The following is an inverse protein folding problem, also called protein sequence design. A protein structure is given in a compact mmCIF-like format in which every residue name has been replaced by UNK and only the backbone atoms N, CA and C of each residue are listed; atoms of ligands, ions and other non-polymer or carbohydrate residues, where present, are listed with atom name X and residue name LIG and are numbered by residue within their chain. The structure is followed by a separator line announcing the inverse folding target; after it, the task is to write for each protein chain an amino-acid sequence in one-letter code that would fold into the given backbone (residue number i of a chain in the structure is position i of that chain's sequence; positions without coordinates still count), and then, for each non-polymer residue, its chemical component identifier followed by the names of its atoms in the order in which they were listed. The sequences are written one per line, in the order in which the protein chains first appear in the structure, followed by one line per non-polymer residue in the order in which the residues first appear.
data_IF_096290235365
#
_entry.id   IF_096290235365
#
_cell.length_a   1.000
_cell.length_b   1.000
_cell.length_c   1.000
_cell.angle_alpha   90.00
_cell.angle_beta   90.00
_cell.angle_gamma   90.00
#
_symmetry.space_group_name_H-M   'P 1'
#
loop_
_entity.id
_entity.type
_entity.pdbx_description
1 polymer ?
#
# COMPACT_ATOMS: atom_id res chain seq x y z
N UNK A 1 -1.66 -1.54 1.85
CA UNK A 1 -2.77 -0.56 2.02
C UNK A 1 -2.77 0.35 3.83
N UNK A 2 -3.87 1.24 3.67
CA UNK A 2 -3.67 1.80 5.01
C UNK A 2 -3.97 1.14 6.07
N UNK A 3 -3.68 0.86 7.33
CA UNK A 3 -4.35 0.26 8.66
C UNK A 3 -5.13 0.86 9.15
N UNK A 4 -6.35 1.33 8.36
CA UNK A 4 -7.49 2.19 9.09
C UNK A 4 -8.61 1.46 9.92
N UNK A 5 -8.93 1.55 10.79
CA UNK A 5 -9.73 0.95 12.55
C UNK A 5 -10.61 -0.09 11.58
N UNK A 6 -11.57 0.32 10.60
CA UNK A 6 -12.47 -1.05 9.98
C UNK A 6 -11.70 -1.74 9.25
N UNK A 7 -10.49 -1.69 8.68
CA UNK A 7 -9.46 -2.75 7.76
C UNK A 7 -8.94 -3.53 8.81
N UNK A 8 -8.48 -2.92 9.84
CA UNK A 8 -7.48 -3.48 10.46
C UNK A 8 -8.38 -4.73 12.08
N UNK A 9 -9.62 -3.84 12.31
CA UNK A 9 -10.27 -5.03 12.61
C UNK A 9 -10.97 -6.33 12.20
N UNK A 10 -11.56 -6.00 10.58
CA UNK A 10 -11.90 -6.66 9.83
C UNK A 10 -10.59 -7.90 8.98
N UNK A 11 -9.75 -7.78 9.74
CA UNK A 11 -8.30 -8.42 8.96
C UNK A 11 -7.85 -9.30 10.41
N UNK A 12 -8.12 -10.81 10.66
CA UNK A 12 -8.29 -11.73 11.71
C UNK A 12 -6.45 -10.83 12.54
N UNK A 13 -5.33 -12.44 12.36
CA UNK A 13 -4.07 -12.35 12.65
C UNK A 13 -3.31 -11.89 11.94
N UNK A 14 -2.95 -10.85 12.33
CA UNK A 14 -1.59 -10.64 11.08
C UNK A 14 -0.09 -10.25 11.81
N UNK A 15 1.05 -10.37 11.30
CA UNK A 15 2.09 -10.48 11.89
C UNK A 15 2.93 -9.24 11.71
N UNK A 16 3.98 -8.34 11.70
CA UNK A 16 5.26 -7.44 11.86
C UNK A 16 5.98 -8.06 10.92
N UNK A 17 5.79 -7.45 9.95
CA UNK A 17 6.86 -7.77 8.75
C UNK A 17 8.48 -6.90 8.76
N UNK A 18 7.92 -5.50 8.95
CA UNK A 18 8.99 -4.65 9.29
C UNK A 18 8.27 -3.60 10.42
N UNK A 19 9.49 -3.25 10.67
CA UNK A 19 9.38 -1.36 11.30
C UNK A 19 10.31 -0.61 11.35
N UNK A 20 10.05 0.74 11.12
CA UNK A 20 10.78 1.63 10.47
C UNK A 20 10.19 3.03 10.77
N UNK A 21 11.27 4.24 10.87
CA UNK A 21 10.97 5.59 10.88
C UNK A 21 11.47 6.04 9.37
N UNK A 22 10.07 7.06 8.92
CA UNK A 22 10.78 8.05 7.71
C UNK A 22 10.06 9.02 7.79
N UNK A 23 9.93 10.04 6.30
CA UNK A 23 9.70 11.29 6.54
C UNK A 23 8.26 11.31 7.16
N UNK A 24 7.24 10.28 6.99
CA UNK A 24 6.13 10.54 7.64
C UNK A 24 5.63 9.69 9.02
N UNK A 25 6.79 9.40 9.74
CA UNK A 25 6.84 9.26 10.93
C UNK A 25 7.40 7.70 10.93
N UNK A 26 6.92 7.10 12.47
CA UNK A 26 7.12 6.01 12.54
C UNK A 26 5.91 5.08 12.35
N UNK A 27 6.39 3.28 11.59
CA UNK A 27 5.49 2.96 10.21
C UNK A 27 5.52 1.49 11.03
N UNK A 28 4.89 0.62 11.11
CA UNK A 28 5.06 -0.85 11.24
C UNK A 28 4.02 -1.43 9.49
N UNK A 29 4.95 -2.01 9.35
CA UNK A 29 4.40 -2.49 8.28
C UNK A 29 3.81 -4.20 8.67
N UNK A 30 2.27 -4.78 8.39
CA UNK A 30 2.26 -6.03 8.81
C UNK A 30 1.33 -6.78 7.93
N UNK A 31 1.71 -8.07 7.58
CA UNK A 31 0.85 -8.58 6.87
C UNK A 31 -0.17 -9.41 7.43
N UNK A 32 -1.48 -9.69 6.93
CA UNK A 32 -2.37 -10.51 7.46
C UNK A 32 -2.90 -11.16 6.14
N UNK A 33 -3.81 -12.32 6.79
CA UNK A 33 -4.86 -12.79 4.70
C UNK A 33 -6.37 -12.42 5.00
N UNK A 34 -7.05 -12.18 4.51
CA UNK A 34 -8.47 -11.97 4.62
C UNK A 34 -8.53 -13.01 3.26
N UNK A 35 -9.84 -13.64 3.42
CA UNK A 35 -10.31 -14.69 3.07
C UNK A 35 -9.75 -14.96 1.46
N UNK A 36 -8.58 -15.76 1.70
CA UNK A 36 -7.65 -16.32 1.19
C UNK A 36 -6.61 -15.52 0.13
N UNK A 37 -6.47 -14.43 0.60
CA UNK A 37 -5.83 -13.03 -0.27
C UNK A 37 -5.23 -12.60 1.04
N UNK A 38 -3.62 -12.30 0.70
CA UNK A 38 -2.82 -12.04 1.35
C UNK A 38 -2.49 -9.81 1.47
N UNK A 39 -2.87 -9.58 2.63
CA UNK A 39 -3.01 -7.89 2.21
C UNK A 39 -1.45 -7.63 3.50
N UNK A 40 -0.82 -6.74 2.77
CA UNK A 40 0.01 -5.59 3.61
C UNK A 40 -0.86 -4.22 4.15
N UNK A 41 -0.70 -4.84 5.76
CA UNK A 41 -1.08 -3.34 5.87
C UNK A 41 -0.04 -2.43 6.53
N UNK A 42 -0.90 -0.79 6.70
CA UNK A 42 0.32 0.43 6.50
C UNK A 42 0.33 0.25 7.49
N UNK A 43 0.47 0.05 9.39
CA UNK A 43 0.06 0.71 10.42
C UNK A 43 0.90 1.73 11.10
N UNK A 44 0.18 2.88 11.00
CA UNK A 44 0.98 4.07 11.42
C UNK A 44 -0.29 4.97 11.71
N UNK A 45 -0.50 4.33 13.42
CA UNK A 45 -2.13 5.43 13.83
C UNK A 45 -2.01 6.74 13.84
N UNK A 46 -0.98 7.63 13.91
CA UNK A 46 -0.84 8.99 13.57
C UNK A 46 -1.23 9.56 12.45
N UNK A 47 -0.78 8.94 11.49
CA UNK A 47 -1.60 9.21 10.37
C UNK A 47 -3.21 8.17 9.83
N UNK A 48 -3.52 7.58 10.20
CA UNK A 48 -4.43 6.18 9.63
C UNK A 48 -5.46 6.35 10.89
N UNK A 49 -5.11 6.72 12.01
CA UNK A 49 -6.18 6.09 13.13
C UNK A 49 -7.21 7.81 13.33
N UNK A 50 -8.35 7.95 12.61
CA UNK A 50 -9.20 8.43 12.44
C UNK A 50 -10.51 8.54 12.35
N UNK A 51 -11.36 8.54 12.90
CA UNK A 51 -12.80 8.30 12.82
C UNK A 51 -13.44 9.01 11.60
N UNK A 52 -13.90 8.89 10.80
CA UNK A 52 -14.85 9.15 9.81
C UNK A 52 -14.11 8.83 8.06
N UNK A 53 -13.87 9.65 6.99
CA UNK A 53 -13.88 9.70 5.61
C UNK A 53 -12.17 9.35 5.69
N UNK A 54 -11.92 8.29 4.77
CA UNK A 54 -10.44 8.52 4.54
C UNK A 54 -9.54 9.77 4.03
N UNK A 55 -10.88 10.52 3.39
CA UNK A 55 -10.27 11.79 3.18
C UNK A 55 -10.43 13.21 3.53
N UNK A 56 -11.31 13.21 4.45
CA UNK A 56 -11.82 14.37 4.81
C UNK A 56 -12.48 14.65 6.52
N UNK A 57 -11.65 15.38 7.27
CA UNK A 57 -12.10 16.21 8.52
C UNK A 57 -13.65 16.03 8.80
N UNK A 58 -14.26 16.10 9.97
CA UNK A 58 -15.40 16.38 10.20
C UNK A 58 -16.42 17.66 9.60
N UNK A 59 -15.60 18.50 9.68
CA UNK A 59 -15.71 19.58 8.49
C UNK A 59 -15.30 19.68 7.20
N UNK A 60 -15.61 18.79 6.35
CA UNK A 60 -15.23 18.14 5.27
C UNK A 60 -13.71 18.70 4.69
N UNK A 61 -12.96 19.31 4.97
CA UNK A 61 -11.59 19.66 4.77
C UNK A 61 -10.60 18.62 4.10
N UNK A 62 -10.16 18.72 3.36
CA UNK A 62 -8.68 18.22 3.30
C UNK A 62 -7.79 18.10 3.92
N UNK A 63 -7.52 17.00 4.63
CA UNK A 63 -6.75 16.78 5.89
C UNK A 63 -5.10 17.90 5.48
N UNK A 64 -4.43 18.53 5.72
CA UNK A 64 -3.35 19.22 5.25
C UNK A 64 -1.74 17.94 5.69
N UNK A 65 -2.07 17.22 6.03
CA UNK A 65 -1.21 15.79 6.01
C UNK A 65 -1.57 14.49 4.67
N UNK A 66 -2.26 14.87 4.43
CA UNK A 66 -2.67 14.00 2.70
C UNK A 66 -1.79 13.86 2.20
N UNK A 67 -0.80 14.32 1.77
CA UNK A 67 0.37 14.65 0.53
C UNK A 67 1.12 13.43 1.57
N UNK A 68 1.34 13.31 2.95
CA UNK A 68 2.29 12.73 3.65
C UNK A 68 1.88 11.20 3.46
N UNK A 69 0.32 10.75 3.86
CA UNK A 69 -0.09 9.89 4.06
C UNK A 69 -0.34 8.95 2.49
N UNK A 70 -0.21 9.99 1.27
CA UNK A 70 -0.04 9.13 0.20
C UNK A 70 1.18 8.60 -0.39
N UNK A 71 2.24 9.74 -0.17
CA UNK A 71 3.61 9.42 -0.18
C UNK A 71 4.05 8.02 0.57
N UNK A 72 3.66 8.02 1.86
CA UNK A 72 4.38 6.98 2.72
C UNK A 72 2.81 5.76 2.07
N UNK A 73 2.09 5.50 1.45
CA UNK A 73 1.69 4.47 0.73
C UNK A 73 3.06 4.17 -0.60
N UNK A 74 2.58 5.57 -1.75
CA UNK A 74 3.60 4.96 -2.65
C UNK A 74 5.30 4.90 -2.17
N UNK A 75 5.28 5.22 -1.38
CA UNK A 75 7.14 4.62 -0.82
C UNK A 75 7.39 3.12 -0.18
N UNK A 76 6.49 2.74 0.61
CA UNK A 76 6.01 1.38 0.89
C UNK A 76 6.00 0.56 -0.13
N UNK A 77 5.06 1.10 -1.06
CA UNK A 77 4.82 -0.13 -2.59
C UNK A 77 6.28 -0.40 -3.56
N UNK A 78 6.94 1.02 -3.21
CA UNK A 78 8.22 0.79 -3.94
C UNK A 78 9.07 0.34 -3.10
N UNK A 79 9.46 0.17 -1.27
CA UNK A 79 10.28 -0.78 -0.66
C UNK A 79 9.70 -2.26 -0.90
N UNK A 80 8.62 -2.38 -0.79
CA UNK A 80 8.37 -3.73 -1.25
C UNK A 80 8.65 -4.59 -2.08
N UNK A 81 9.29 -3.41 -2.95
CA UNK A 81 9.72 -4.28 -4.21
C UNK A 81 11.72 -4.40 -4.48
N UNK A 82 12.10 -3.35 -3.61
CA UNK A 82 13.56 -3.69 -3.08
C UNK A 82 13.83 -4.73 -2.06
N UNK A 83 12.74 -5.88 -1.53
CA UNK A 83 12.92 -6.17 -0.59
C UNK A 83 12.73 -5.92 0.63
N UNK A 84 11.93 -4.73 1.31
CA UNK A 84 11.66 -4.81 2.59
C UNK A 84 11.22 -5.83 3.49
N UNK A 85 10.44 -6.49 2.81
CA UNK A 85 10.35 -8.05 3.29
C UNK A 85 11.16 -9.32 2.83
N UNK A 86 12.07 -10.09 3.86
CA UNK A 86 12.75 -10.49 3.63
C UNK A 86 12.54 -11.94 2.93
N UNK A 87 11.42 -12.42 3.27
CA UNK A 87 10.26 -13.39 2.59
C UNK A 87 9.73 -13.22 1.17
N UNK A 88 9.35 -12.28 1.00
CA UNK A 88 8.36 -11.86 -0.19
C UNK A 88 9.09 -10.65 -0.58
N UNK A 89 9.03 -10.80 -2.12
CA UNK A 89 9.14 -9.44 -3.05
C UNK A 89 8.70 -8.98 -4.12
N UNK A 90 7.60 -7.92 -4.39
CA UNK A 90 6.77 -7.48 -5.63
C UNK A 90 7.90 -7.35 -6.86
N UNK A 91 7.39 -8.20 -7.96
CA UNK A 91 8.30 -7.82 -9.15
C UNK A 91 7.39 -6.35 -9.83
N UNK A 92 6.01 -7.07 -9.84
CA UNK A 92 4.99 -5.79 -10.22
C UNK A 92 4.20 -5.31 -9.37
N UNK A 93 3.86 -3.86 -9.40
CA UNK A 93 3.21 -3.11 -8.64
C UNK A 93 1.82 -2.19 -9.20
N UNK A 94 1.14 -2.55 -8.96
CA UNK A 94 -0.14 -2.20 -9.56
C UNK A 94 -0.49 -0.85 -8.76
N UNK A 95 -0.42 -0.12 -8.69
CA UNK A 95 -0.64 1.71 -8.31
C UNK A 95 -2.07 1.88 -8.97
N UNK A 96 -2.71 1.80 -7.98
CA UNK A 96 -4.79 2.29 -7.95
C UNK A 96 -5.07 3.68 -7.77
N UNK A 97 -5.02 4.97 -8.71
CA UNK A 97 -5.22 6.12 -8.97
C UNK A 97 -4.11 7.03 -8.15
N UNK A 98 -4.87 8.34 -8.45
CA UNK A 98 -3.39 9.36 -8.11
C UNK A 98 -2.87 9.05 -6.45
N UNK A 99 -3.98 8.29 -5.39
CA UNK A 99 -3.21 8.29 -4.17
C UNK A 99 -1.98 7.08 -4.30
N UNK A 100 -2.08 6.14 -5.10
CA UNK A 100 -0.72 5.88 -5.50
C UNK A 100 0.45 5.81 -6.19
N UNK A 101 -0.13 6.88 -7.27
CA UNK A 101 0.97 7.55 -7.93
C UNK A 101 2.05 7.76 -7.95
N UNK A 102 2.79 8.27 -6.77
CA UNK A 102 3.56 8.38 -6.56
C UNK A 102 4.84 7.21 -6.43
N UNK A 103 4.22 6.28 -6.58
CA UNK A 103 4.58 4.74 -6.46
C UNK A 103 6.22 4.43 -7.27
N UNK A 104 5.21 4.86 -8.90
CA UNK A 104 5.79 4.55 -9.93
C UNK A 104 7.22 5.99 -10.06
N UNK A 105 6.85 6.95 -9.10
CA UNK A 105 8.38 8.23 -9.27
C UNK A 105 9.38 7.61 -8.46
N UNK A 106 9.07 6.51 -7.02
CA UNK A 106 9.74 6.28 -6.34
C UNK A 106 10.50 4.93 -6.55
N UNK A 107 9.66 3.88 -7.54
CA UNK A 107 10.31 2.79 -7.89
C UNK A 107 11.62 2.99 -9.32
N UNK A 108 11.23 4.33 -10.01
CA UNK A 108 12.13 5.06 -10.78
C UNK A 108 13.18 5.51 -10.14
N UNK A 109 13.55 6.37 -9.17
CA UNK A 109 14.54 6.68 -8.52
C UNK A 109 15.57 5.66 -7.48
N UNK A 110 14.72 4.24 -7.22
CA UNK A 110 15.52 3.64 -6.79
C UNK A 110 15.97 2.00 -7.76
N UNK A 111 16.17 2.58 -9.33
CA UNK A 111 16.39 2.00 -10.49
C UNK A 111 15.72 1.10 -10.87
N UNK A 112 14.43 1.52 -10.53
CA UNK A 112 13.35 0.07 -11.68
C UNK A 112 13.43 -1.38 -10.85
N UNK A 113 13.26 -1.78 -9.92
CA UNK A 113 13.33 -3.10 -8.77
C UNK A 113 12.41 -3.79 -9.11
N UNK A 114 11.04 -3.00 -9.49
CA UNK A 114 9.88 -3.56 -10.16
C UNK A 114 9.25 -3.00 -11.14
N UNK A 115 8.54 -3.35 -12.44
CA UNK A 115 7.50 -2.80 -13.08
C UNK A 115 6.50 -2.53 -12.56
N UNK A 116 6.37 -0.65 -12.77
CA UNK A 116 5.34 0.20 -12.13
C UNK A 116 3.86 -0.50 -13.32
N UNK A 117 2.85 -0.77 -13.09
CA UNK A 117 1.75 -0.80 -13.85
C UNK A 117 0.53 0.22 -12.87
N UNK A 118 0.75 1.68 -13.88
CA UNK A 118 -0.47 2.56 -12.97
C UNK A 118 -1.56 2.44 -13.59
N UNK A 119 -2.84 2.06 -12.58
CA UNK A 119 -3.54 1.91 -13.39
C UNK A 119 -4.54 3.44 -12.74
N UNK A 120 -4.29 4.16 -13.41
CA UNK A 120 -5.47 5.22 -13.26
C UNK A 120 -7.21 4.74 -14.02
N UNK A 121 -7.74 4.42 -13.28
CA UNK A 121 -9.14 4.31 -13.16
C UNK A 121 -9.71 5.52 -12.50
N UNK A 122 -10.68 6.42 -13.56
CA UNK A 122 -11.60 6.64 -12.84
C UNK A 122 -13.23 6.53 -12.77
N UNK A 123 -13.22 5.91 -11.64
CA UNK A 123 -14.46 5.43 -11.28
C UNK A 123 -15.13 6.13 -10.44
N UNK A 124 -16.33 6.34 -10.30
CA UNK A 124 -17.40 7.45 -9.81
C UNK A 124 -17.35 6.70 -8.54
N UNK A 125 -17.28 7.40 -7.39
CA UNK A 125 -17.25 6.64 -5.76
C UNK A 125 -18.01 5.76 -6.16
N UNK A 126 -17.71 4.48 -5.05
CA UNK A 126 -18.15 3.34 -4.54
C UNK A 126 -17.00 3.16 -3.75
N UNK A 127 -16.91 3.12 -2.22
CA UNK A 127 -15.92 2.53 -1.25
C UNK A 127 -14.85 3.12 -1.13
N UNK A 128 -14.07 3.66 -1.85
CA UNK A 128 -13.42 4.82 -1.00
C UNK A 128 -11.78 4.16 -0.19
N UNK A 129 -11.75 2.85 -1.14
CA UNK A 129 -10.56 2.28 -0.55
C UNK A 129 -9.34 2.39 -1.01
N UNK A 130 -7.90 2.57 -0.93
CA UNK A 130 -6.92 3.13 -1.20
C UNK A 130 -5.95 1.96 -1.33
N UNK A 131 -5.78 1.21 -2.15
CA UNK A 131 -5.11 -0.01 -2.19
C UNK A 131 -3.81 -0.06 -3.67
N UNK A 132 -3.01 -0.80 -3.01
CA UNK A 132 -1.66 -1.22 -3.89
C UNK A 132 -1.61 -2.55 -3.95
N UNK A 133 -1.85 -3.30 -4.75
CA UNK A 133 -1.49 -4.41 -5.44
C UNK A 133 -0.66 -4.77 -6.01
N UNK A 134 -0.24 -5.67 -5.46
CA UNK A 134 1.61 -6.73 -5.95
C UNK A 134 1.53 -7.72 -6.34
N UNK A 135 2.02 -8.08 -6.99
CA UNK A 135 2.16 -9.70 -7.57
C UNK A 135 3.36 -9.94 -7.96
N UNK A 136 4.40 -11.38 -7.82
CA UNK A 136 5.53 -12.28 -8.27
C UNK A 136 5.13 -13.10 -9.25
N UNK A 137 5.79 -12.55 -9.75
CA UNK A 137 5.55 -13.41 -11.87
C UNK A 137 5.86 -14.74 -11.67
N UNK A 138 4.66 -15.48 -11.96
CA UNK A 138 4.60 -16.64 -11.10
C UNK A 138 3.68 -17.21 -12.45
N UNK A 139 3.58 -16.96 -13.66
CA UNK A 139 3.38 -17.75 -15.26
C UNK A 139 4.29 -17.94 -15.98
N UNK A 140 5.21 -18.86 -15.81
CA UNK A 140 5.50 -19.23 -16.66
C UNK A 140 5.08 -21.19 -16.73
N UNK A 141 4.28 -21.28 -17.38
CA UNK A 141 3.54 -22.54 -17.56
C UNK A 141 4.74 -23.24 -18.37
N UNK A 142 5.66 -23.99 -17.97
CA UNK A 142 6.50 -24.70 -18.49
C UNK A 142 5.45 -25.96 -19.51
N UNK A 143 5.80 -25.14 -20.41
CA UNK A 143 5.57 -26.97 -21.34
C UNK A 143 6.27 -27.92 -21.27
N UNK A 144 6.19 -29.38 -20.27
CA UNK A 144 7.08 -30.10 -20.29
C UNK A 144 7.37 -30.82 -21.48
N UNK A 145 8.49 -31.14 -22.11
CA UNK A 145 9.23 -31.90 -23.00
C UNK A 145 9.00 -32.08 -24.36
#
# INVERSE_FOLDING_TARGET
MPAYPAIYQGIGENHIVAEFDNFAGHVILRYGEYKGVGIYLVDAPHLYDREGNPYHDVDYNDYADNYKRFALLGWVGAELSTGLDPWWRAEIVHAHDWHAGLTAAYLFNKGKPANPSLLFIIWLIKDNFITVTYMKSGYRKECST
#
